data_IF_348303761345
#
_entry.id   IF_348303761345
#
_cell.length_a   1.000
_cell.length_b   1.000
_cell.length_c   1.000
_cell.angle_alpha   90.00
_cell.angle_beta   90.00
_cell.angle_gamma   90.00
#
_symmetry.space_group_name_H-M   'P 1'
#
loop_
_entity.id
_entity.type
_entity.pdbx_description
1 polymer ?
#
# COMPACT_ATOMS: atom_id res chain seq x y z
N UNK A 1 -60.83 45.16 17.84
CA UNK A 1 -60.59 45.65 19.28
C UNK A 1 -58.79 45.55 19.73
N UNK A 2 -58.30 46.28 19.99
CA UNK A 2 -57.29 46.48 20.18
C UNK A 2 -55.49 45.68 19.85
N UNK A 3 -55.16 46.11 19.70
CA UNK A 3 -53.50 46.01 19.45
C UNK A 3 -52.80 45.56 21.06
N UNK A 4 -52.08 45.15 21.20
CA UNK A 4 -51.32 44.95 22.10
C UNK A 4 -49.29 44.56 21.33
N UNK A 5 -48.44 45.59 21.82
CA UNK A 5 -47.38 45.12 21.07
C UNK A 5 -46.79 44.85 22.10
N UNK A 6 -45.34 43.51 21.62
CA UNK A 6 -44.73 42.63 22.40
C UNK A 6 -43.28 43.41 21.55
N UNK A 7 -42.47 43.60 21.91
CA UNK A 7 -41.00 43.93 22.16
C UNK A 7 -39.87 43.06 21.80
N UNK A 8 -39.41 43.22 20.52
CA UNK A 8 -38.19 42.23 20.16
C UNK A 8 -37.15 42.18 21.05
N UNK A 9 -36.73 41.65 22.05
CA UNK A 9 -35.78 41.16 22.44
C UNK A 9 -34.30 40.65 22.15
N UNK A 10 -33.30 41.67 20.91
CA UNK A 10 -31.85 41.44 20.63
C UNK A 10 -30.86 40.51 21.29
N UNK A 11 -30.55 39.55 20.64
CA UNK A 11 -29.36 39.01 21.98
C UNK A 11 -27.90 39.85 21.40
N UNK A 12 -27.51 40.49 22.51
CA UNK A 12 -26.11 40.58 21.91
C UNK A 12 -24.74 39.42 21.96
N UNK A 13 -24.04 39.19 20.80
CA UNK A 13 -23.54 38.24 20.57
C UNK A 13 -21.59 38.66 21.56
N UNK A 14 -21.40 37.87 22.10
CA UNK A 14 -20.02 37.92 22.71
C UNK A 14 -18.64 38.27 21.71
N UNK A 15 -18.26 39.12 22.30
CA UNK A 15 -16.93 39.73 21.78
C UNK A 15 -15.52 39.27 22.11
N UNK A 16 -14.75 38.35 21.09
CA UNK A 16 -13.89 37.60 21.46
C UNK A 16 -12.74 38.52 21.99
N UNK A 17 -12.04 38.15 22.92
CA UNK A 17 -10.68 39.19 22.83
C UNK A 17 -9.11 38.70 22.26
N UNK A 18 -8.54 39.80 22.25
CA UNK A 18 -7.68 39.74 21.15
C UNK A 18 -6.36 38.84 21.02
N UNK A 19 -5.67 38.73 20.17
CA UNK A 19 -4.92 37.42 20.34
C UNK A 19 -3.65 38.21 20.99
N UNK A 20 -2.62 37.26 21.88
CA UNK A 20 -1.76 37.55 22.57
C UNK A 20 -0.43 37.83 21.48
N UNK A 21 0.24 38.55 21.97
CA UNK A 21 1.72 38.37 21.59
C UNK A 21 2.19 37.51 21.55
N UNK A 22 3.91 37.06 20.82
CA UNK A 22 4.50 35.88 20.73
C UNK A 22 5.51 36.19 22.10
N UNK A 23 5.79 35.07 22.44
CA UNK A 23 6.82 35.60 23.33
C UNK A 23 8.29 35.60 23.02
N UNK A 24 8.96 35.79 23.84
CA UNK A 24 10.81 36.10 23.47
C UNK A 24 11.46 34.73 23.36
N UNK A 25 12.14 34.72 22.71
CA UNK A 25 12.85 33.16 22.38
C UNK A 25 14.07 33.52 23.85
N UNK A 26 14.17 32.24 24.04
CA UNK A 26 15.28 31.84 24.77
C UNK A 26 16.92 32.04 24.72
N UNK A 27 17.80 32.49 25.41
CA UNK A 27 19.42 32.59 24.73
C UNK A 27 19.83 31.15 24.75
N UNK A 28 20.55 31.37 23.79
CA UNK A 28 21.30 30.15 23.01
C UNK A 28 22.12 29.63 24.26
N UNK A 29 22.48 28.52 24.87
CA UNK A 29 23.31 28.05 25.42
C UNK A 29 24.69 27.45 24.73
N UNK A 30 25.56 28.37 25.12
CA UNK A 30 26.86 27.71 24.74
C UNK A 30 27.95 27.17 25.78
N UNK A 31 27.80 25.58 25.29
CA UNK A 31 28.32 24.84 26.02
C UNK A 31 30.02 24.86 25.93
N UNK A 32 30.51 25.28 26.92
CA UNK A 32 32.21 25.83 26.60
C UNK A 32 32.63 23.76 26.91
N UNK A 33 33.24 23.69 25.97
CA UNK A 33 34.25 22.19 26.87
C UNK A 33 35.68 22.69 27.65
N UNK A 34 35.78 22.67 28.33
CA UNK A 34 37.30 22.33 29.45
C UNK A 34 36.93 20.95 30.02
N UNK A 35 38.43 20.48 30.69
CA UNK A 35 38.56 19.24 31.46
C UNK A 35 38.82 19.23 32.86
N UNK A 36 38.83 17.75 33.30
CA UNK A 36 39.73 18.09 34.88
C UNK A 36 40.12 16.17 34.62
N UNK A 37 41.21 15.96 35.13
CA UNK A 37 42.02 14.90 35.35
C UNK A 37 41.53 14.56 36.89
N UNK A 38 41.69 12.73 37.10
CA UNK A 38 43.00 12.56 37.95
C UNK A 38 42.38 11.56 39.08
N UNK A 39 42.71 10.97 39.35
CA UNK A 39 43.06 9.79 40.27
C UNK A 39 42.90 9.29 41.56
N UNK A 40 43.22 7.73 41.83
CA UNK A 40 43.43 7.08 42.95
C UNK A 40 42.11 6.05 43.28
N UNK A 41 42.37 4.28 42.86
CA UNK A 41 42.98 3.62 43.50
C UNK A 41 42.89 3.43 44.52
N UNK A 42 42.91 1.63 44.43
CA UNK A 42 43.59 0.78 45.68
C UNK A 42 41.85 0.20 45.94
N UNK A 43 41.76 -1.26 46.95
CA UNK A 43 42.51 -2.44 46.62
C UNK A 43 41.87 -3.72 46.99
N UNK A 44 42.25 -4.70 46.64
CA UNK A 44 42.67 -6.18 47.29
C UNK A 44 41.03 -6.94 47.53
N UNK A 45 41.22 -8.41 47.52
CA UNK A 45 41.89 -9.47 47.72
C UNK A 45 41.57 -10.75 47.05
N UNK A 46 41.71 -11.73 46.55
CA UNK A 46 42.24 -12.86 46.38
C UNK A 46 41.73 -14.45 45.94
N UNK A 47 42.14 -15.29 46.14
CA UNK A 47 42.77 -16.18 44.52
C UNK A 47 42.33 -17.40 44.48
N UNK A 48 42.06 -18.00 43.13
CA UNK A 48 42.50 -19.50 42.95
C UNK A 48 43.37 -19.50 41.62
N UNK A 49 44.11 -20.05 41.16
CA UNK A 49 45.22 -20.53 39.88
C UNK A 49 44.88 -22.03 39.89
N UNK A 50 46.06 -22.80 38.70
CA UNK A 50 46.86 -22.24 37.68
C UNK A 50 46.02 -23.51 36.55
N UNK A 51 46.93 -23.14 35.46
CA UNK A 51 48.12 -23.16 34.93
C UNK A 51 48.32 -23.32 33.22
N UNK A 52 49.18 -22.88 32.30
CA UNK A 52 49.59 -22.48 31.30
C UNK A 52 49.94 -21.52 30.97
N UNK A 53 51.87 -21.75 30.50
CA UNK A 53 52.76 -21.04 29.77
C UNK A 53 52.96 -19.65 29.09
N UNK A 54 52.73 -18.76 28.80
CA UNK A 54 54.11 -18.09 28.71
C UNK A 54 54.78 -17.77 27.54
N UNK A 55 55.34 -16.76 26.65
CA UNK A 55 55.89 -15.54 26.78
C UNK A 55 55.96 -14.53 26.20
N UNK A 56 55.96 -12.79 26.94
CA UNK A 56 56.38 -11.67 26.60
C UNK A 56 56.75 -11.28 25.83
N UNK A 57 56.78 -9.87 25.67
CA UNK A 57 56.38 -8.72 25.77
C UNK A 57 56.08 -6.98 25.04
N UNK A 58 55.28 -6.40 24.83
CA UNK A 58 55.51 -5.18 25.52
C UNK A 58 56.47 -4.32 25.00
N UNK A 59 56.96 -3.10 24.66
CA UNK A 59 56.46 -2.54 24.15
C UNK A 59 56.87 -0.70 23.46
N UNK A 60 56.83 -0.40 22.42
CA UNK A 60 56.86 1.41 22.49
C UNK A 60 58.70 2.01 22.32
N UNK A 61 58.60 2.99 21.32
CA UNK A 61 59.89 4.32 21.02
C UNK A 61 60.33 3.63 20.32
N UNK A 62 60.52 4.44 18.77
CA UNK A 62 61.06 5.28 18.88
C UNK A 62 61.30 6.62 17.73
N UNK A 63 61.45 7.56 17.76
CA UNK A 63 61.74 8.64 16.06
C UNK A 63 62.81 8.92 15.98
N UNK A 64 63.08 9.11 14.67
CA UNK A 64 64.19 9.72 13.80
C UNK A 64 65.69 9.07 13.71
N UNK A 65 66.05 9.95 12.56
CA UNK A 65 67.95 9.73 12.67
C UNK A 65 67.67 8.97 11.21
N UNK A 66 68.67 9.50 10.00
CA UNK A 66 69.17 11.13 9.14
C UNK A 66 68.90 10.71 7.80
N UNK A 67 68.75 11.64 7.25
CA UNK A 67 69.25 12.35 6.73
C UNK A 67 70.85 12.15 5.75
N UNK A 68 70.57 12.59 4.68
CA UNK A 68 71.58 13.09 3.42
C UNK A 68 71.13 13.20 2.21
N UNK A 69 71.25 14.87 1.68
CA UNK A 69 71.83 15.03 0.26
C UNK A 69 70.31 14.94 -0.48
N UNK A 70 69.53 16.26 -0.75
CA UNK A 70 69.71 17.48 -0.90
C UNK A 70 69.63 18.15 -2.36
N UNK A 71 69.44 18.71 -3.11
CA UNK A 71 69.09 19.09 -4.35
C UNK A 71 67.67 18.54 -4.60
N UNK A 72 66.64 19.36 -5.38
CA UNK A 72 66.62 21.06 -6.11
C UNK A 72 65.25 21.16 -6.85
N UNK A 73 64.61 22.12 -6.35
CA UNK A 73 63.25 22.55 -7.12
C UNK A 73 62.95 22.31 -8.62
N UNK A 74 62.19 21.66 -9.17
CA UNK A 74 61.79 22.35 -10.48
C UNK A 74 59.82 22.18 -10.38
N UNK A 75 59.57 23.40 -10.17
CA UNK A 75 58.18 23.76 -10.60
C UNK A 75 57.68 23.64 -11.96
N UNK A 76 56.92 22.93 -12.39
CA UNK A 76 55.91 22.98 -13.28
C UNK A 76 54.58 22.62 -13.44
N UNK A 77 53.72 23.89 -13.30
CA UNK A 77 52.49 24.09 -13.39
C UNK A 77 51.57 23.06 -14.35
N UNK A 78 50.64 22.14 -14.00
CA UNK A 78 49.65 21.70 -15.13
C UNK A 78 48.14 21.47 -14.62
N UNK A 79 47.41 23.11 -15.17
CA UNK A 79 46.21 23.18 -14.84
C UNK A 79 45.43 21.52 -15.22
N UNK A 80 44.74 21.33 -14.18
CA UNK A 80 43.54 20.14 -14.84
C UNK A 80 41.99 21.22 -14.98
N UNK A 81 41.54 21.51 -15.54
CA UNK A 81 40.34 22.25 -16.14
C UNK A 81 39.19 21.30 -15.19
N UNK A 82 38.19 21.45 -14.38
CA UNK A 82 36.44 20.82 -14.69
C UNK A 82 36.06 20.40 -15.30
N UNK A 83 35.44 19.56 -15.91
CA UNK A 83 34.49 19.43 -17.27
C UNK A 83 33.43 20.19 -16.74
N UNK A 84 33.13 20.65 -17.48
CA UNK A 84 31.68 21.53 -17.90
C UNK A 84 30.70 20.74 -18.34
N UNK A 85 29.45 20.36 -16.76
CA UNK A 85 28.13 19.34 -17.59
C UNK A 85 27.12 20.52 -19.09
N UNK A 86 26.67 19.95 -20.04
CA UNK A 86 26.63 20.47 -20.81
C UNK A 86 24.79 21.27 -20.54
N UNK A 87 24.95 22.64 -21.09
CA UNK A 87 23.38 23.31 -20.42
C UNK A 87 22.27 22.60 -20.71
N UNK A 88 21.14 22.79 -20.25
CA UNK A 88 19.61 22.31 -20.47
C UNK A 88 18.88 22.95 -21.27
N UNK A 89 18.32 22.20 -22.07
CA UNK A 89 17.40 23.11 -23.11
C UNK A 89 16.75 23.94 -22.39
N UNK A 90 16.34 25.44 -22.95
CA UNK A 90 15.44 26.65 -22.61
C UNK A 90 13.74 26.24 -22.72
N UNK A 91 13.53 26.65 -21.90
CA UNK A 91 11.86 26.40 -21.96
C UNK A 91 11.61 27.51 -22.63
N UNK A 92 10.45 27.21 -24.06
CA UNK A 92 10.21 27.71 -24.61
C UNK A 92 8.63 28.86 -23.95
N UNK A 93 8.48 29.89 -24.48
CA UNK A 93 7.36 30.73 -23.58
C UNK A 93 5.96 30.41 -24.03
N UNK A 94 5.16 30.18 -23.18
CA UNK A 94 3.79 29.41 -23.15
C UNK A 94 2.49 30.49 -23.84
N UNK A 95 1.64 30.70 -24.45
CA UNK A 95 1.15 31.45 -25.53
C UNK A 95 -0.04 31.58 -24.20
N UNK A 96 -0.27 33.06 -24.19
CA UNK A 96 -1.09 33.72 -23.22
C UNK A 96 -2.75 33.40 -23.42
N UNK A 97 -2.81 32.59 -22.30
CA UNK A 97 -4.61 32.08 -22.23
C UNK A 97 -5.12 33.41 -22.26
N UNK A 98 -6.08 33.64 -23.05
CA UNK A 98 -7.15 34.56 -22.45
C UNK A 98 -8.16 33.84 -21.47
N UNK A 99 -8.70 35.01 -20.39
CA UNK A 99 -9.81 34.42 -19.53
C UNK A 99 -10.71 33.63 -20.08
N UNK A 100 -11.66 33.08 -19.35
CA UNK A 100 -12.89 32.21 -19.61
C UNK A 100 -14.28 33.21 -19.76
N UNK A 101 -14.63 33.25 -20.77
CA UNK A 101 -15.92 33.49 -21.23
C UNK A 101 -16.85 32.46 -20.73
N UNK A 102 -18.11 32.99 -19.76
CA UNK A 102 -19.17 32.42 -19.54
C UNK A 102 -20.00 31.50 -20.84
N UNK A 103 -19.78 30.12 -20.69
CA UNK A 103 -20.74 29.38 -21.78
C UNK A 103 -21.46 28.68 -20.65
N UNK A 104 -22.71 28.24 -21.46
CA UNK A 104 -24.00 27.86 -20.29
C UNK A 104 -23.89 26.22 -20.64
N UNK A 105 -24.49 25.33 -19.92
CA UNK A 105 -24.94 24.09 -19.91
C UNK A 105 -24.64 23.28 -21.24
N UNK A 106 -23.98 22.76 -21.35
CA UNK A 106 -23.64 21.51 -22.00
C UNK A 106 -23.93 20.04 -21.20
N UNK A 107 -25.53 19.81 -21.95
CA UNK A 107 -26.40 18.34 -21.22
C UNK A 107 -25.53 17.36 -22.14
N UNK A 108 -25.44 16.40 -21.49
CA UNK A 108 -24.21 15.31 -22.13
C UNK A 108 -25.59 14.22 -23.21
N UNK A 109 -24.86 13.96 -23.99
CA UNK A 109 -25.85 13.36 -25.12
C UNK A 109 -26.38 11.94 -25.06
N UNK A 110 -27.65 11.67 -24.83
CA UNK A 110 -28.85 10.04 -24.39
C UNK A 110 -27.71 9.39 -25.94
N UNK A 111 -27.92 8.31 -25.68
CA UNK A 111 -27.12 7.15 -26.96
C UNK A 111 -28.37 7.39 -27.60
N UNK A 112 -28.40 7.26 -29.12
CA UNK A 112 -29.39 6.97 -30.50
C UNK A 112 -30.95 6.24 -29.75
N UNK A 113 -32.36 6.23 -30.45
CA UNK A 113 -32.99 5.16 -29.98
C UNK A 113 -32.51 4.42 -31.21
N UNK A 114 -32.69 3.17 -31.81
CA UNK A 114 -32.66 2.18 -32.43
C UNK A 114 -34.42 2.01 -32.95
N UNK A 115 -34.86 2.43 -33.36
CA UNK A 115 -35.67 1.70 -34.37
C UNK A 115 -35.94 0.40 -34.74
N UNK A 116 -37.69 -0.07 -34.58
CA UNK A 116 -37.96 -1.31 -34.66
C UNK A 116 -38.47 -1.66 -36.08
N UNK A 117 -38.65 -2.79 -36.78
CA UNK A 117 -38.44 -3.91 -37.23
C UNK A 117 -37.30 -4.18 -38.51
N UNK A 118 -37.23 -5.57 -38.90
CA UNK A 118 -38.50 -6.34 -39.03
C UNK A 118 -37.54 -8.10 -38.63
N UNK A 119 -38.99 -9.20 -38.62
CA UNK A 119 -38.64 -10.29 -38.35
C UNK A 119 -38.05 -10.98 -39.65
N UNK A 120 -37.15 -12.13 -39.54
CA UNK A 120 -37.15 -12.90 -40.55
C UNK A 120 -36.77 -14.46 -39.76
N UNK A 121 -37.85 -15.31 -39.98
CA UNK A 121 -36.81 -16.81 -39.23
C UNK A 121 -36.25 -17.09 -40.24
N UNK A 122 -35.11 -17.87 -39.57
CA UNK A 122 -34.02 -18.57 -40.61
C UNK A 122 -33.52 -19.03 -39.12
N UNK A 123 -33.68 -20.71 -39.65
CA UNK A 123 -33.19 -21.82 -39.18
C UNK A 123 -31.66 -21.76 -39.09
N UNK A 124 -30.68 -21.84 -37.84
CA UNK A 124 -29.52 -22.43 -38.05
C UNK A 124 -28.78 -21.94 -37.00
N UNK A 125 -29.10 -23.86 -36.29
CA UNK A 125 -28.12 -24.42 -35.21
C UNK A 125 -26.91 -23.69 -35.18
N UNK A 126 -26.08 -22.44 -34.71
CA UNK A 126 -25.00 -22.22 -34.46
C UNK A 126 -25.08 -22.17 -32.85
N UNK A 127 -23.66 -23.04 -32.67
CA UNK A 127 -23.11 -22.88 -31.35
C UNK A 127 -23.25 -21.48 -30.47
N UNK A 128 -23.48 -21.64 -29.38
CA UNK A 128 -23.75 -20.34 -28.70
C UNK A 128 -22.02 -20.54 -27.95
N UNK A 129 -20.95 -19.93 -28.42
CA UNK A 129 -19.78 -19.83 -28.10
C UNK A 129 -20.34 -18.53 -26.86
N UNK A 130 -20.12 -18.34 -25.44
CA UNK A 130 -20.51 -17.71 -24.42
C UNK A 130 -19.64 -16.49 -24.46
N UNK A 131 -20.02 -15.86 -25.35
CA UNK A 131 -19.75 -14.46 -24.95
C UNK A 131 -20.37 -13.79 -23.66
N UNK A 132 -19.67 -13.01 -23.00
CA UNK A 132 -20.04 -12.34 -21.50
C UNK A 132 -21.05 -11.40 -22.23
N UNK A 133 -22.21 -11.26 -21.95
CA UNK A 133 -23.00 -10.20 -22.06
C UNK A 133 -22.39 -9.32 -20.96
N UNK A 134 -22.17 -8.14 -22.44
CA UNK A 134 -21.63 -6.91 -22.34
C UNK A 134 -22.25 -5.27 -21.12
N UNK A 135 -23.75 -5.74 -21.67
CA UNK A 135 -24.39 -4.87 -21.46
C UNK A 135 -24.79 -5.18 -19.54
N UNK A 136 -24.92 -6.35 -19.13
CA UNK A 136 -24.73 -7.34 -18.19
C UNK A 136 -23.57 -7.21 -17.16
N UNK A 137 -22.72 -7.08 -17.94
CA UNK A 137 -21.17 -6.55 -16.64
C UNK A 137 -20.92 -5.32 -16.70
N UNK A 138 -21.51 -4.70 -17.80
CA UNK A 138 -21.23 -2.81 -17.44
C UNK A 138 -22.53 -2.94 -16.31
N UNK A 139 -23.53 -3.39 -16.14
CA UNK A 139 -24.59 -3.14 -15.13
C UNK A 139 -24.25 -3.45 -14.15
N UNK A 140 -23.54 -4.54 -13.65
CA UNK A 140 -22.69 -5.06 -12.42
C UNK A 140 -21.56 -3.97 -12.24
N UNK A 141 -20.64 -3.40 -12.87
CA UNK A 141 -19.48 -2.35 -12.77
C UNK A 141 -20.58 -1.34 -12.02
N UNK A 142 -21.55 -0.71 -12.80
CA UNK A 142 -22.36 0.24 -12.01
C UNK A 142 -23.09 -0.25 -10.90
N UNK A 143 -23.31 -1.13 -10.63
CA UNK A 143 -24.09 -1.49 -9.50
C UNK A 143 -23.09 -1.54 -8.17
N UNK A 144 -21.92 -2.03 -8.22
CA UNK A 144 -20.39 -2.24 -7.76
C UNK A 144 -20.42 -0.48 -6.99
N UNK A 145 -20.45 0.21 -7.90
CA UNK A 145 -19.96 1.97 -7.85
C UNK A 145 -20.84 2.14 -6.99
N UNK A 146 -22.45 2.09 -7.20
CA UNK A 146 -23.42 2.95 -6.88
C UNK A 146 -23.34 2.14 -5.28
N UNK A 147 -23.09 0.74 -5.12
CA UNK A 147 -23.17 0.37 -3.56
C UNK A 147 -22.10 1.05 -2.64
N UNK A 148 -20.78 1.47 -3.38
CA UNK A 148 -19.61 2.45 -2.72
C UNK A 148 -20.46 3.56 -2.20
N UNK A 149 -20.97 4.43 -3.49
CA UNK A 149 -21.34 5.44 -2.94
C UNK A 149 -22.45 5.60 -1.98
N UNK A 150 -23.37 4.65 -2.13
CA UNK A 150 -24.29 4.77 -1.01
C UNK A 150 -23.97 4.11 0.06
N UNK A 151 -22.77 3.31 0.58
CA UNK A 151 -22.69 3.39 2.22
C UNK A 151 -21.45 4.11 2.44
N UNK A 152 -21.01 4.84 0.93
CA UNK A 152 -20.12 6.08 2.17
C UNK A 152 -21.09 7.21 2.63
N UNK A 153 -22.23 7.19 1.63
CA UNK A 153 -23.19 8.20 2.18
C UNK A 153 -23.50 8.12 3.18
N UNK A 154 -24.20 6.85 3.51
CA UNK A 154 -24.90 6.07 5.40
C UNK A 154 -23.82 6.27 6.45
N UNK A 155 -22.65 6.55 6.24
CA UNK A 155 -21.63 6.29 7.32
C UNK A 155 -21.23 7.62 7.17
N UNK A 156 -21.02 8.24 6.20
CA UNK A 156 -21.01 10.17 6.52
C UNK A 156 -19.69 10.17 5.94
N UNK A 157 -18.92 9.43 5.56
CA UNK A 157 -17.56 9.11 5.21
C UNK A 157 -17.37 10.26 4.07
N UNK A 158 -18.02 10.59 3.39
CA UNK A 158 -17.47 12.19 2.36
C UNK A 158 -17.56 13.23 2.83
N UNK A 159 -17.72 13.29 4.18
CA UNK A 159 -17.85 14.88 4.51
C UNK A 159 -16.90 15.56 4.99
N UNK A 160 -15.56 14.88 5.25
CA UNK A 160 -14.55 15.22 5.54
C UNK A 160 -13.18 14.38 5.21
N UNK A 161 -11.90 15.34 4.73
CA UNK A 161 -10.89 14.68 4.38
C UNK A 161 -10.82 14.75 3.19
N UNK A 162 -9.58 14.16 2.52
CA UNK A 162 -8.79 14.83 0.82
C UNK A 162 -8.57 13.29 0.41
N UNK A 163 -8.57 12.43 -1.07
CA UNK A 163 -8.40 11.14 -1.03
C UNK A 163 -6.35 11.27 -0.60
N UNK A 164 -6.32 10.03 -0.07
CA UNK A 164 -5.08 9.39 0.04
C UNK A 164 -4.49 9.37 -1.31
N UNK A 165 -4.07 9.99 -1.71
CA UNK A 165 -3.37 10.27 -3.40
C UNK A 165 -1.94 9.63 -3.35
N UNK A 166 -1.30 8.91 -2.01
CA UNK A 166 -0.17 8.15 -2.33
C UNK A 166 0.03 6.93 -3.24
N UNK A 167 -1.03 6.22 -2.90
CA UNK A 167 -1.16 4.68 -3.26
C UNK A 167 -1.64 5.10 -4.81
N UNK A 168 -1.78 6.09 -5.19
CA UNK A 168 -2.53 5.77 -6.62
C UNK A 168 -0.99 5.90 -7.75
N UNK A 169 -1.37 5.35 -9.17
CA UNK A 169 -0.74 5.29 -10.20
C UNK A 169 -1.46 6.23 -10.92
N UNK A 170 -1.06 7.18 -11.74
CA UNK A 170 -1.36 7.74 -13.07
C UNK A 170 -0.87 7.79 -13.99
N UNK A 171 -1.26 6.89 -14.84
CA UNK A 171 -0.82 7.13 -16.43
C UNK A 171 -1.55 8.05 -17.21
N UNK A 172 -1.02 9.25 -17.14
CA UNK A 172 -1.85 10.34 -18.31
C UNK A 172 -1.81 9.47 -20.02
N UNK A 173 -0.45 8.78 -20.42
CA UNK A 173 -0.49 8.64 -21.78
C UNK A 173 -1.94 7.45 -22.30
N UNK A 174 -2.36 6.64 -21.17
CA UNK A 174 -3.32 5.68 -21.46
C UNK A 174 -4.77 5.80 -20.55
N UNK A 175 -4.59 7.38 -20.22
CA UNK A 175 -5.90 7.35 -19.11
C UNK A 175 -6.18 7.11 -17.89
N UNK A 176 -5.63 6.17 -17.83
CA UNK A 176 -5.43 5.37 -16.47
C UNK A 176 -5.20 5.49 -15.08
N UNK A 177 -5.94 5.79 -14.00
CA UNK A 177 -6.05 5.89 -12.63
C UNK A 177 -6.15 4.71 -11.97
N UNK A 178 -5.16 4.30 -10.62
CA UNK A 178 -5.52 3.06 -10.30
C UNK A 178 -4.85 2.92 -8.87
N UNK A 179 -5.73 2.78 -7.80
CA UNK A 179 -5.49 2.73 -6.66
C UNK A 179 -4.94 1.26 -6.53
N UNK A 180 -3.41 1.06 -5.71
CA UNK A 180 -2.60 -0.23 -5.61
C UNK A 180 -2.88 -0.93 -4.32
N UNK A 181 -4.16 -1.49 -4.61
CA UNK A 181 -3.92 -2.08 -3.13
C UNK A 181 -3.36 -3.43 -3.01
N UNK A 182 -2.04 -3.90 -2.09
CA UNK A 182 -1.71 -5.00 -1.90
C UNK A 182 -2.62 -5.92 -1.51
N UNK A 183 -2.06 -7.33 -1.95
CA UNK A 183 -3.15 -8.19 -2.00
C UNK A 183 -4.15 -8.73 -1.98
N UNK A 184 -4.95 -7.39 -2.99
CA UNK A 184 -5.91 -7.75 -4.58
C UNK A 184 -5.46 -7.46 -5.43
N UNK A 185 -4.82 -8.48 -6.33
CA UNK A 185 -4.17 -8.34 -7.43
C UNK A 185 -3.17 -7.66 -7.38
N UNK A 186 -2.23 -6.80 -6.69
CA UNK A 186 -1.15 -5.72 -7.02
C UNK A 186 -0.54 -6.36 -7.77
N UNK A 187 0.36 -7.32 -7.28
CA UNK A 187 1.31 -7.94 -8.19
C UNK A 187 1.28 -8.06 -9.80
N UNK A 188 -0.03 -7.97 -10.32
CA UNK A 188 -0.32 -8.53 -11.77
C UNK A 188 -0.78 -7.37 -12.22
N UNK A 189 -1.09 -6.01 -11.46
CA UNK A 189 -1.46 -5.10 -12.16
C UNK A 189 -0.43 -4.23 -11.82
N UNK A 190 0.98 -4.05 -10.66
CA UNK A 190 2.08 -3.60 -11.23
C UNK A 190 2.84 -4.19 -12.76
N UNK A 191 3.02 -5.85 -12.52
CA UNK A 191 2.88 -6.03 -13.99
C UNK A 191 2.33 -5.46 -15.56
N UNK A 192 1.30 -4.95 -15.10
CA UNK A 192 0.86 -4.18 -16.66
C UNK A 192 1.15 -2.62 -16.17
N UNK A 193 1.33 -2.37 -15.27
CA UNK A 193 1.93 -0.80 -15.60
C UNK A 193 3.18 -0.81 -15.76
N UNK A 194 4.31 -1.47 -15.45
CA UNK A 194 5.33 -1.86 -15.78
C UNK A 194 5.70 -2.11 -17.61
N UNK A 195 4.71 -2.74 -17.94
CA UNK A 195 4.45 -3.15 -19.38
C UNK A 195 4.53 -1.92 -19.66
N UNK A 196 2.88 -1.11 -19.81
CA UNK A 196 2.74 0.70 -20.00
C UNK A 196 3.85 1.11 -19.93
N UNK A 197 4.88 1.22 -19.15
CA UNK A 197 5.53 1.96 -18.97
C UNK A 197 6.47 1.92 -19.96
N UNK A 198 7.06 0.80 -20.63
CA UNK A 198 7.75 0.24 -21.61
C UNK A 198 8.67 -0.61 -21.21
N UNK A 199 8.92 -1.24 -19.93
CA UNK A 199 9.68 -2.02 -19.41
C UNK A 199 8.98 -3.73 -20.41
N UNK A 200 10.03 -3.99 -21.10
CA UNK A 200 9.99 -5.49 -22.02
C UNK A 200 9.68 -5.93 -21.17
N UNK A 201 8.92 -7.52 -21.44
CA UNK A 201 8.85 -8.63 -20.52
C UNK A 201 10.05 -9.27 -19.86
N UNK A 202 11.11 -10.08 -20.74
CA UNK A 202 12.56 -9.85 -21.02
C UNK A 202 12.91 -9.69 -19.66
N UNK A 203 12.97 -8.44 -19.54
CA UNK A 203 13.69 -7.40 -18.47
C UNK A 203 12.81 -7.93 -17.20
N UNK A 204 11.08 -7.87 -17.06
CA UNK A 204 10.13 -7.89 -16.02
C UNK A 204 10.97 -9.30 -15.52
N UNK A 205 10.94 -10.30 -16.28
CA UNK A 205 11.10 -11.52 -15.97
C UNK A 205 12.60 -12.08 -15.25
N UNK A 206 13.53 -11.23 -15.82
CA UNK A 206 14.89 -11.28 -15.31
C UNK A 206 15.24 -10.44 -13.83
N UNK A 207 14.46 -8.85 -13.92
CA UNK A 207 14.64 -8.31 -12.93
C UNK A 207 14.72 -8.91 -11.57
N UNK A 208 15.59 -8.54 -10.79
CA UNK A 208 15.77 -8.53 -9.29
C UNK A 208 15.23 -7.02 -8.40
N UNK A 209 14.69 -6.42 -9.40
CA UNK A 209 13.91 -4.96 -8.51
C UNK A 209 12.91 -5.07 -8.33
N UNK A 210 12.42 -5.38 -7.33
CA UNK A 210 10.66 -4.90 -6.69
C UNK A 210 10.09 -4.17 -7.65
N UNK A 211 8.53 -5.06 -8.25
CA UNK A 211 7.76 -4.55 -9.55
C UNK A 211 7.27 -3.17 -9.04
N UNK A 212 7.30 -2.98 -7.88
CA UNK A 212 6.50 -1.81 -7.22
C UNK A 212 7.62 -0.24 -7.68
N UNK A 213 9.17 -1.04 -7.43
CA UNK A 213 10.00 0.17 -7.44
C UNK A 213 10.19 0.77 -8.84
N UNK A 214 10.22 -0.30 -9.55
CA UNK A 214 10.00 -0.35 -11.24
C UNK A 214 9.19 0.48 -11.62
N UNK A 215 7.63 0.46 -11.45
CA UNK A 215 6.27 1.01 -11.52
C UNK A 215 6.75 2.38 -11.13
N UNK A 216 7.29 3.02 -9.69
CA UNK A 216 7.13 4.03 -9.61
C UNK A 216 8.21 4.97 -10.03
N UNK A 217 9.49 4.12 -10.44
CA UNK A 217 9.99 5.12 -11.02
C UNK A 217 9.85 5.48 -11.98
N UNK A 218 8.78 5.35 -12.99
CA UNK A 218 7.78 5.76 -14.05
C UNK A 218 6.43 6.71 -13.33
N UNK A 219 5.99 6.15 -12.44
CA UNK A 219 4.76 6.74 -12.02
C UNK A 219 4.56 7.43 -10.79
N UNK A 220 5.63 8.79 -10.66
CA UNK A 220 5.67 8.93 -9.17
C UNK A 220 4.28 9.39 -8.61
N UNK A 221 4.37 9.32 -6.92
CA UNK A 221 3.58 9.43 -6.04
C UNK A 221 2.72 10.93 -6.08
N UNK A 222 1.48 11.07 -6.39
CA UNK A 222 0.66 12.14 -6.73
C UNK A 222 0.38 13.05 -5.28
N UNK A 223 0.01 13.98 -5.71
CA UNK A 223 -0.77 14.80 -4.71
C UNK A 223 -1.84 14.73 -5.28
N UNK A 224 -2.71 15.10 -3.85
CA UNK A 224 -4.02 14.75 -3.90
C UNK A 224 -4.98 15.75 -5.07
N UNK A 225 -4.18 17.02 -5.36
CA UNK A 225 -4.62 18.06 -6.31
C UNK A 225 -4.39 17.33 -7.65
N UNK A 226 -3.02 16.55 -7.84
CA UNK A 226 -2.96 15.86 -9.15
C UNK A 226 -3.86 14.33 -9.84
N UNK A 227 -4.08 13.71 -8.19
CA UNK A 227 -4.99 12.95 -8.48
C UNK A 227 -6.46 13.91 -9.23
N UNK A 228 -6.76 14.54 -8.65
CA UNK A 228 -8.46 15.60 -8.54
C UNK A 228 -8.22 15.57 -10.03
N UNK A 229 -7.00 16.15 -10.29
CA UNK A 229 -6.91 16.78 -11.68
C UNK A 229 -7.03 15.45 -12.67
N UNK A 230 -6.82 14.40 -12.49
CA UNK A 230 -6.44 13.06 -14.07
C UNK A 230 -8.00 12.66 -13.65
N UNK A 231 -8.59 12.36 -12.81
CA UNK A 231 -9.70 12.07 -12.75
C UNK A 231 -10.73 11.92 -13.47
N UNK A 232 -11.36 12.77 -14.08
CA UNK A 232 -12.28 13.25 -14.67
C UNK A 232 -11.99 12.65 -16.27
N UNK A 233 -10.76 12.66 -16.99
CA UNK A 233 -10.48 12.52 -17.76
C UNK A 233 -9.61 10.81 -18.01
N UNK A 234 -9.84 10.25 -16.76
CA UNK A 234 -9.37 8.66 -17.07
C UNK A 234 -10.38 7.96 -16.67
N UNK A 235 -9.92 6.34 -16.80
CA UNK A 235 -10.43 5.80 -16.50
C UNK A 235 -9.77 5.03 -15.05
N UNK A 236 -10.88 5.50 -13.99
CA UNK A 236 -10.07 5.08 -12.77
C UNK A 236 -10.72 3.83 -11.83
N UNK A 237 -9.81 3.12 -11.22
CA UNK A 237 -10.14 1.39 -11.10
C UNK A 237 -9.62 1.00 -9.51
N UNK A 238 -10.21 0.53 -9.00
CA UNK A 238 -10.14 -0.44 -7.66
C UNK A 238 -10.03 -1.69 -8.06
N UNK A 239 -9.73 -2.60 -7.19
CA UNK A 239 -9.39 -3.95 -7.52
C UNK A 239 -9.13 -4.03 -5.94
N UNK A 240 -10.58 -4.75 -5.79
CA UNK A 240 -10.98 -5.74 -3.99
C UNK A 240 -11.11 -6.78 -3.94
N UNK A 241 -11.33 -7.20 -2.83
CA UNK A 241 -11.22 -8.61 -2.64
C UNK A 241 -11.75 -8.75 -0.58
N UNK A 242 -12.39 -9.83 -0.75
CA UNK A 242 -13.46 -10.06 0.41
C UNK A 242 -12.13 -9.25 1.54
N UNK A 243 -12.38 -8.72 2.60
CA UNK A 243 -11.20 -7.62 3.42
C UNK A 243 -10.84 -9.59 4.53
N UNK A 244 -11.18 -10.38 4.94
CA UNK A 244 -10.44 -10.99 5.34
C UNK A 244 -9.76 -12.10 4.67
N UNK A 245 -10.05 -12.42 3.79
CA UNK A 245 -9.24 -13.41 2.38
C UNK A 245 -7.92 -12.49 2.53
N UNK A 246 -8.30 -11.47 2.42
CA UNK A 246 -6.82 -10.65 1.79
C UNK A 246 -6.10 -10.47 3.02
N UNK A 247 -6.50 -10.04 4.39
CA UNK A 247 -5.86 -9.90 5.80
C UNK A 247 -4.87 -11.35 5.99
N UNK A 248 -5.79 -12.31 5.80
CA UNK A 248 -5.11 -13.56 5.59
C UNK A 248 -4.23 -13.80 4.77
N UNK A 249 -4.13 -13.31 3.38
CA UNK A 249 -2.98 -13.17 2.06
C UNK A 249 -1.73 -12.51 2.22
N UNK A 250 -1.88 -11.37 3.31
CA UNK A 250 -0.74 -10.56 3.95
C UNK A 250 -0.53 -11.64 4.88
N UNK A 251 -1.14 -12.36 5.59
CA UNK A 251 -0.63 -13.00 6.94
C UNK A 251 0.68 -14.03 6.63
N UNK A 252 0.30 -14.72 5.71
CA UNK A 252 0.77 -15.71 5.11
C UNK A 252 1.73 -15.28 3.78
N UNK A 253 1.63 -14.12 3.17
CA UNK A 253 2.81 -13.41 2.64
C UNK A 253 4.13 -13.22 3.36
N UNK A 254 3.22 -12.58 4.57
CA UNK A 254 4.71 -11.56 5.89
C UNK A 254 5.06 -12.41 6.28
N UNK A 255 4.82 -13.60 6.78
CA UNK A 255 4.86 -14.24 8.68
C UNK A 255 4.81 -15.32 8.12
N UNK A 256 4.74 -16.67 7.43
CA UNK A 256 4.90 -17.49 6.85
C UNK A 256 6.83 -17.62 6.64
N UNK A 257 7.27 -18.51 6.86
CA UNK A 257 8.90 -18.58 6.94
C UNK A 257 9.34 -17.30 6.64
N UNK A 258 9.18 -16.42 7.17
CA UNK A 258 9.39 -15.15 7.66
C UNK A 258 10.95 -14.55 6.93
N UNK A 259 10.77 -14.85 5.68
CA UNK A 259 11.93 -14.46 4.50
C UNK A 259 12.58 -13.34 4.63
N UNK A 260 11.62 -12.29 4.94
CA UNK A 260 11.69 -10.73 5.04
C UNK A 260 12.14 -10.31 6.29
N UNK A 261 13.34 -9.76 5.81
CA UNK A 261 13.83 -9.00 7.58
C UNK A 261 12.84 -8.16 8.07
N UNK A 262 12.42 -7.19 7.50
CA UNK A 262 11.38 -6.50 8.40
C UNK A 262 10.54 -6.86 9.14
N UNK A 263 9.67 -7.98 8.26
CA UNK A 263 8.74 -8.80 8.93
C UNK A 263 9.16 -10.10 9.63
N UNK A 264 10.41 -10.37 9.65
CA UNK A 264 11.52 -11.15 10.76
C UNK A 264 11.32 -10.52 12.19
N UNK A 265 11.72 -8.83 12.05
CA UNK A 265 11.90 -8.08 13.53
C UNK A 265 10.38 -8.07 13.96
N UNK A 266 9.45 -7.70 13.18
CA UNK A 266 8.09 -7.36 13.47
C UNK A 266 7.10 -8.79 13.89
N UNK A 267 7.27 -9.49 13.34
CA UNK A 267 7.15 -11.43 13.60
C UNK A 267 7.78 -11.37 15.15
N UNK A 268 8.82 -11.06 15.14
CA UNK A 268 9.36 -11.65 16.82
C UNK A 268 8.53 -10.80 17.75
N UNK A 269 8.41 -9.26 17.40
CA UNK A 269 7.97 -8.03 18.50
C UNK A 269 6.28 -8.60 18.48
N UNK A 270 5.75 -9.23 18.01
CA UNK A 270 3.97 -9.75 18.11
C UNK A 270 4.60 -10.96 18.52
N UNK A 271 5.31 -12.19 18.13
CA UNK A 271 5.26 -13.04 19.50
C UNK A 271 5.98 -13.14 21.00
N UNK A 272 6.96 -11.91 21.00
CA UNK A 272 7.53 -11.37 22.85
C UNK A 272 5.97 -10.47 23.33
N UNK A 273 5.07 -10.14 22.79
CA UNK A 273 3.95 -9.44 23.65
C UNK A 273 3.04 -10.61 24.20
N UNK A 274 2.77 -11.64 23.86
CA UNK A 274 1.94 -12.74 24.15
C UNK A 274 2.84 -13.62 24.93
N UNK A 275 2.37 -14.34 26.06
CA UNK A 275 2.77 -16.10 26.27
C UNK A 275 2.48 -16.73 24.97
N UNK A 276 3.47 -17.80 25.22
CA UNK A 276 3.53 -18.82 23.97
C UNK A 276 2.24 -19.67 24.67
N UNK A 277 1.10 -19.34 23.92
CA UNK A 277 -0.49 -20.60 24.30
C UNK A 277 0.29 -21.86 24.05
N UNK A 278 -0.29 -22.74 25.52
CA UNK A 278 -0.21 -23.81 25.68
C UNK A 278 0.03 -24.73 24.49
N UNK A 279 -1.16 -24.61 23.29
CA UNK A 279 -1.85 -25.47 22.36
C UNK A 279 -0.61 -25.49 21.14
N UNK A 280 -0.19 -26.42 20.59
CA UNK A 280 0.87 -26.52 19.36
C UNK A 280 0.38 -25.77 18.24
N UNK A 281 0.93 -25.08 17.40
CA UNK A 281 0.02 -24.20 16.65
C UNK A 281 -0.08 -25.86 15.23
N UNK A 282 -1.77 -25.08 14.82
CA UNK A 282 -1.53 -26.27 13.63
C UNK A 282 -0.52 -26.57 12.65
N UNK A 283 -0.44 -28.27 11.93
CA UNK A 283 0.68 -28.42 11.41
C UNK A 283 0.82 -27.10 9.99
N UNK A 284 1.90 -26.59 10.22
CA UNK A 284 2.05 -25.43 8.89
C UNK A 284 1.58 -26.16 7.28
N UNK A 285 0.66 -25.09 6.64
CA UNK A 285 0.12 -25.57 5.43
C UNK A 285 1.61 -25.36 4.67
N UNK A 286 1.42 -25.92 3.32
CA UNK A 286 2.18 -25.55 1.94
C UNK A 286 2.79 -24.60 2.41
N UNK A 287 4.08 -24.27 2.10
CA UNK A 287 4.61 -22.80 1.70
C UNK A 287 3.54 -22.06 0.50
N UNK A 288 3.06 -20.68 0.89
CA UNK A 288 2.45 -19.55 -0.07
C UNK A 288 3.62 -19.57 -1.31
N UNK A 289 3.19 -19.99 -2.56
CA UNK A 289 3.83 -20.28 -3.63
C UNK A 289 4.34 -18.87 -4.46
N UNK A 290 4.13 -17.92 -3.83
CA UNK A 290 4.33 -16.44 -4.20
C UNK A 290 5.19 -15.80 -3.10
N UNK A 291 6.32 -16.32 -2.37
CA UNK A 291 7.11 -15.90 -1.39
C UNK A 291 8.42 -15.75 -2.12
N UNK A 292 7.86 -15.06 -3.33
CA UNK A 292 8.85 -14.54 -3.81
C UNK A 292 9.68 -12.89 -3.17
N UNK A 293 9.97 -13.07 -1.75
CA UNK A 293 11.44 -12.06 -1.71
C UNK A 293 12.63 -13.01 -1.72
N UNK A 294 13.14 -12.45 -2.70
CA UNK A 294 14.44 -13.53 -3.13
C UNK A 294 15.79 -12.62 -1.61
N UNK A 295 15.94 -14.04 -1.08
CA UNK A 295 17.26 -13.50 0.13
C UNK A 295 18.16 -14.32 0.96
N UNK A 296 16.47 -14.89 1.96
CA UNK A 296 16.39 -15.65 2.75
C UNK A 296 15.88 -16.65 2.88
N UNK A 297 16.54 -17.88 3.12
CA UNK A 297 16.03 -19.27 3.57
C UNK A 297 14.63 -18.87 4.52
N UNK A 298 13.86 -19.79 4.76
CA UNK A 298 13.04 -19.86 6.23
C UNK A 298 14.10 -20.03 7.28
N UNK A 299 13.95 -19.38 7.90
CA UNK A 299 14.46 -19.96 9.02
C UNK A 299 14.21 -20.71 10.39
N UNK A 300 13.97 -22.43 10.36
CA UNK A 300 13.40 -23.07 10.93
C UNK A 300 13.36 -23.09 12.77
N UNK A 301 14.22 -22.21 13.44
CA UNK A 301 14.64 -21.94 14.42
C UNK A 301 13.80 -20.78 15.13
N UNK A 302 12.62 -19.88 14.09
CA UNK A 302 12.00 -18.67 14.53
C UNK A 302 10.84 -19.09 13.94
N UNK A 303 9.70 -19.62 14.42
CA UNK A 303 8.29 -19.61 13.61
C UNK A 303 7.71 -18.63 14.34
N UNK A 304 7.42 -17.46 13.03
CA UNK A 304 6.80 -16.54 13.33
C UNK A 304 5.48 -16.30 14.08
N UNK A 305 4.51 -14.96 14.33
CA UNK A 305 3.86 -15.26 15.30
C UNK A 305 3.00 -16.01 14.32
N UNK A 306 1.77 -16.71 15.57
CA UNK A 306 0.78 -17.54 14.69
C UNK A 306 -0.58 -16.15 14.24
N UNK A 307 -1.56 -16.71 13.38
CA UNK A 307 -2.37 -16.23 12.93
C UNK A 307 -3.50 -15.31 14.26
N UNK A 308 -3.49 -16.38 15.26
CA UNK A 308 -3.87 -15.46 16.05
C UNK A 308 -3.08 -14.17 16.61
N UNK A 309 -1.89 -14.51 17.51
CA UNK A 309 -0.87 -13.60 17.25
C UNK A 309 -1.17 -12.04 16.30
N UNK A 310 -1.19 -12.38 15.15
CA UNK A 310 -0.87 -11.43 13.86
C UNK A 310 -2.91 -10.53 14.35
N UNK A 311 -3.55 -11.28 14.49
CA UNK A 311 -4.50 -10.78 14.53
C UNK A 311 -4.82 -9.73 15.81
N UNK A 312 -4.37 -10.48 16.66
CA UNK A 312 -4.55 -9.29 18.39
C UNK A 312 -3.20 -8.40 18.21
N UNK A 313 -2.18 -8.35 17.06
CA UNK A 313 -1.77 -7.26 16.72
C UNK A 313 -2.31 -5.86 16.13
N UNK A 314 -3.39 -6.57 14.92
CA UNK A 314 -4.05 -5.78 14.00
C UNK A 314 -5.04 -5.24 14.76
N UNK A 315 -5.93 -5.77 15.50
CA UNK A 315 -6.50 -5.33 16.52
C UNK A 315 -5.67 -4.40 17.52
N UNK A 316 -4.64 -4.61 18.59
CA UNK A 316 -4.13 -3.30 18.78
C UNK A 316 -4.21 -2.43 18.47
N UNK A 317 -3.70 -2.25 17.08
CA UNK A 317 -2.63 -1.17 16.03
C UNK A 317 -4.40 -0.09 15.96
N UNK A 318 -5.57 -1.23 15.56
CA UNK A 318 -6.82 -0.55 15.23
C UNK A 318 -7.40 0.38 16.16
N UNK A 319 -7.81 -0.57 17.48
CA UNK A 319 -8.64 0.00 18.18
C UNK A 319 -7.83 0.42 19.39
N UNK A 320 -6.55 -0.02 19.91
CA UNK A 320 -6.25 0.62 21.11
C UNK A 320 -4.78 1.64 20.97
N UNK A 321 -4.43 1.79 19.51
CA UNK A 321 -3.19 3.25 19.01
C UNK A 321 -4.14 3.99 19.02
N UNK A 322 -3.84 5.10 19.69
CA UNK A 322 -4.41 6.69 19.24
C UNK A 322 -4.44 7.26 18.21
N UNK A 323 -3.38 7.15 17.18
CA UNK A 323 -3.63 7.26 15.77
C UNK A 323 -2.91 5.73 15.02
N UNK A 324 -3.61 4.83 14.61
CA UNK A 324 -3.93 3.56 14.14
C UNK A 324 -2.70 4.11 12.95
N UNK A 325 -2.12 3.13 12.88
CA UNK A 325 -1.21 2.87 11.15
C UNK A 325 -0.77 1.60 11.12
N UNK A 326 -1.64 1.12 10.29
CA UNK A 326 -1.49 0.17 9.49
C UNK A 326 -0.33 -0.07 8.45
N UNK A 327 0.53 -1.74 8.11
CA UNK A 327 1.19 -1.36 7.13
C UNK A 327 0.11 -1.81 5.94
N UNK A 328 0.44 -1.11 4.50
CA UNK A 328 -0.13 -1.37 3.34
C UNK A 328 -0.63 -2.74 2.93
N UNK A 329 -0.17 -3.75 3.82
CA UNK A 329 -0.45 -5.35 2.84
C UNK A 329 -2.17 -5.63 3.44
N UNK A 330 -2.26 -4.63 4.56
CA UNK A 330 -3.29 -4.76 5.25
C UNK A 330 -4.31 -4.14 6.23
N UNK A 331 -3.77 -2.48 6.02
CA UNK A 331 -4.79 -1.40 5.72
C UNK A 331 -6.00 -1.45 5.38
N UNK A 332 -6.95 -1.31 6.40
CA UNK A 332 -8.68 -1.18 5.45
C UNK A 332 -8.19 -0.07 4.28
N UNK A 333 -9.17 -0.89 3.40
CA UNK A 333 -9.50 -0.04 1.99
C UNK A 333 -9.86 1.16 2.24
N UNK A 334 -10.83 1.50 3.61
CA UNK A 334 -11.44 2.72 3.37
C UNK A 334 -10.71 3.70 3.99
N UNK A 335 -9.59 3.46 4.61
CA UNK A 335 -8.40 4.09 5.03
C UNK A 335 -7.29 4.25 3.95
N UNK A 336 -6.80 3.18 3.37
CA UNK A 336 -5.52 3.02 2.31
C UNK A 336 -6.07 3.99 1.03
N UNK A 337 -7.26 3.49 0.45
CA UNK A 337 -7.42 4.05 -1.27
C UNK A 337 -8.57 5.16 -1.34
N UNK A 338 -9.42 5.05 0.26
CA UNK A 338 -10.07 6.33 0.74
C UNK A 338 -11.66 6.29 -0.67
N UNK A 339 -11.89 5.52 -0.80
CA UNK A 339 -13.00 5.09 -1.65
C UNK A 339 -14.30 6.20 -1.92
N UNK A 340 -14.08 6.40 -0.90
CA UNK A 340 -15.33 7.83 -0.77
C UNK A 340 -15.21 9.24 -1.20
N UNK A 341 -13.80 9.28 -1.53
CA UNK A 341 -12.79 10.54 -1.75
C UNK A 341 -12.67 10.13 -3.36
N UNK A 342 -13.08 9.31 -4.40
CA UNK A 342 -12.49 8.88 -5.07
C UNK A 342 -13.80 8.54 -6.14
N UNK A 343 -14.10 8.95 -7.17
CA UNK A 343 -15.29 8.48 -7.89
C UNK A 343 -14.65 7.35 -9.15
N UNK A 344 -14.19 6.09 -8.31
CA UNK A 344 -13.55 5.10 -9.47
C UNK A 344 -15.10 4.65 -10.66
N UNK A 345 -14.36 4.89 -11.69
CA UNK A 345 -15.25 4.19 -12.67
C UNK A 345 -15.56 2.60 -12.41
N UNK A 346 -14.17 1.72 -12.39
CA UNK A 346 -14.57 0.49 -11.97
C UNK A 346 -13.97 -0.09 -10.61
N UNK A 347 -15.18 -0.97 -10.07
CA UNK A 347 -14.49 -1.22 -8.97
C UNK A 347 -14.06 -2.95 -9.36
N UNK A 348 -13.69 -3.87 -9.78
CA UNK A 348 -13.03 -4.95 -9.75
C UNK A 348 -13.10 -5.87 -8.30
N UNK A 349 -12.98 -7.00 -8.58
CA UNK A 349 -13.23 -8.02 -7.96
C UNK A 349 -12.14 -9.34 -7.81
N UNK A 350 -11.49 -9.45 -7.00
CA UNK A 350 -10.35 -11.01 -6.87
C UNK A 350 -10.94 -12.23 -7.38
N UNK A 351 -12.38 -12.29 -7.09
CA UNK A 351 -13.03 -13.27 -7.55
C UNK A 351 -14.04 -13.60 -8.40
N UNK A 352 -14.15 -12.82 -8.99
CA UNK A 352 -13.74 -12.68 -11.01
C UNK A 352 -13.11 -11.47 -11.69
N UNK A 353 -11.51 -11.96 -11.26
CA UNK A 353 -11.01 -11.06 -11.54
C UNK A 353 -10.67 -10.99 -13.15
N UNK A 354 -10.57 -12.35 -13.45
CA UNK A 354 -9.87 -12.99 -15.44
C UNK A 354 -11.11 -12.13 -15.91
N UNK A 355 -12.24 -11.89 -15.71
CA UNK A 355 -13.26 -11.23 -16.33
C UNK A 355 -13.24 -9.72 -16.21
N UNK A 356 -13.09 -9.20 -15.07
CA UNK A 356 -13.06 -8.16 -14.67
C UNK A 356 -11.99 -7.12 -14.83
N UNK A 357 -10.94 -7.63 -15.02
CA UNK A 357 -9.07 -7.71 -15.86
C UNK A 357 -9.59 -6.96 -17.20
N UNK A 358 -10.02 -8.21 -18.21
CA UNK A 358 -10.11 -7.87 -19.48
C UNK A 358 -11.39 -6.82 -19.43
N UNK A 359 -12.30 -6.64 -19.15
CA UNK A 359 -12.82 -5.67 -19.19
C UNK A 359 -12.83 -3.73 -18.86
N UNK A 360 -11.81 -3.91 -17.87
CA UNK A 360 -10.75 -2.66 -17.88
C UNK A 360 -9.61 -2.56 -18.65
N UNK A 361 -8.92 -3.72 -19.33
CA UNK A 361 -8.49 -3.95 -20.39
C UNK A 361 -8.61 -3.00 -21.80
N UNK A 362 -10.05 -4.06 -22.15
CA UNK A 362 -10.72 -3.47 -23.38
C UNK A 362 -11.60 -1.92 -23.22
N UNK A 363 -12.40 -1.48 -21.85
CA UNK A 363 -12.24 -0.21 -21.92
C UNK A 363 -11.23 0.96 -21.83
N UNK A 364 -10.57 0.26 -21.48
CA UNK A 364 -9.09 1.55 -21.77
C UNK A 364 -8.26 1.34 -22.83
N UNK A 365 -8.53 0.65 -23.94
CA UNK A 365 -8.26 0.11 -25.69
C UNK A 365 -7.26 -0.16 -25.42
N UNK A 366 -6.68 -0.83 -24.51
CA UNK A 366 -5.09 -1.31 -24.18
C UNK A 366 -5.31 -2.85 -24.75
N UNK A 367 -6.24 -3.58 -24.98
CA UNK A 367 -5.60 -4.78 -25.81
C UNK A 367 -4.91 -4.93 -26.15
N UNK A 368 -4.41 -4.36 -27.40
CA UNK A 368 -3.31 -4.38 -28.08
C UNK A 368 -1.96 -4.77 -27.29
N UNK A 369 -1.90 -3.81 -26.22
CA UNK A 369 -1.12 -3.40 -25.09
C UNK A 369 -0.08 -4.36 -24.30
N UNK A 370 -1.61 -5.06 -23.98
CA UNK A 370 -2.34 -6.48 -22.70
C UNK A 370 -2.56 -7.54 -22.90
N UNK A 371 -3.34 -7.56 -24.12
CA UNK A 371 -4.47 -8.85 -24.38
C UNK A 371 -3.26 -9.40 -25.50
N UNK A 372 -2.77 -8.72 -26.00
CA UNK A 372 -2.00 -9.80 -27.51
C UNK A 372 -0.44 -10.19 -26.96
N UNK A 373 0.14 -8.88 -25.48
CA UNK A 373 1.36 -9.57 -25.36
C UNK A 373 0.99 -10.57 -23.69
N UNK A 374 -0.45 -10.28 -23.26
CA UNK A 374 -0.52 -11.83 -22.23
C UNK A 374 -0.92 -12.95 -22.52
N UNK A 375 -0.72 -13.65 -23.19
CA UNK A 375 -0.84 -15.29 -23.53
C UNK A 375 -0.83 -14.95 -21.73
N UNK A 376 -1.68 -15.44 -21.04
CA UNK A 376 -2.16 -16.04 -19.80
C UNK A 376 -1.06 -16.74 -19.32
N UNK A 377 -0.78 -18.01 -20.56
CA UNK A 377 0.33 -18.65 -20.54
C UNK A 377 2.53 -18.61 -20.14
N UNK A 378 1.91 -17.35 -20.77
CA UNK A 378 3.93 -17.00 -20.62
C UNK A 378 3.80 -15.74 -19.61
N UNK A 379 2.74 -15.48 -18.79
CA UNK A 379 2.72 -14.76 -17.65
C UNK A 379 4.01 -14.96 -16.88
N UNK A 380 4.92 -14.67 -16.16
CA UNK A 380 6.03 -15.35 -15.20
C UNK A 380 5.05 -15.88 -14.22
N UNK A 381 5.95 -17.26 -13.82
CA UNK A 381 5.05 -17.68 -12.43
C UNK A 381 4.89 -16.99 -11.86
N UNK A 382 6.03 -16.09 -11.09
CA UNK A 382 5.69 -15.11 -9.97
C UNK A 382 4.92 -13.90 -10.15
N UNK A 383 4.50 -13.53 -11.52
CA UNK A 383 3.27 -12.95 -10.99
C UNK A 383 1.81 -13.23 -11.52
N UNK A 384 1.64 -14.75 -11.60
CA UNK A 384 0.41 -15.29 -11.53
C UNK A 384 -0.17 -15.54 -9.77
N UNK A 385 -1.24 -15.22 -10.47
CA UNK A 385 -2.10 -15.10 -8.78
C UNK A 385 -2.39 -16.89 -8.82
N UNK A 386 -1.72 -17.43 -7.92
CA UNK A 386 -1.49 -19.15 -7.73
C UNK A 386 -3.07 -19.23 -6.68
N UNK A 387 -4.23 -18.58 -6.62
CA UNK A 387 -5.44 -18.89 -5.80
C UNK A 387 -5.40 -20.31 -6.09
N UNK A 388 -4.74 -21.36 -5.32
CA UNK A 388 -5.24 -23.01 -5.41
C UNK A 388 -6.71 -22.80 -5.68
N UNK A 389 -7.46 -23.20 -7.03
CA UNK A 389 -9.27 -22.55 -6.56
C UNK A 389 -10.05 -22.16 -5.57
N UNK A 390 -11.03 -21.84 -5.08
CA UNK A 390 -12.17 -21.61 -4.67
C UNK A 390 -12.27 -22.51 -3.42
N UNK A 391 -12.08 -23.96 -3.55
CA UNK A 391 -12.38 -24.87 -2.40
C UNK A 391 -10.61 -24.94 -1.62
N UNK A 392 -9.66 -24.88 -2.43
CA UNK A 392 -8.15 -24.77 -1.31
C UNK A 392 -8.94 -23.36 -0.80
N UNK A 393 -8.99 -22.63 -1.11
CA UNK A 393 -8.97 -20.96 -0.82
C UNK A 393 -10.14 -21.54 0.54
N UNK A 394 -11.37 -21.46 0.24
CA UNK A 394 -12.05 -21.69 1.26
C UNK A 394 -11.29 -22.89 2.59
N UNK A 395 -10.93 -23.76 2.35
CA UNK A 395 -10.41 -24.71 3.17
C UNK A 395 -9.24 -24.11 4.29
N UNK A 396 -8.73 -23.30 3.61
CA UNK A 396 -7.41 -22.53 4.23
C UNK A 396 -7.87 -21.31 4.94
N UNK A 397 -9.13 -20.99 4.27
CA UNK A 397 -10.06 -19.77 5.37
C UNK A 397 -10.63 -20.38 6.40
N UNK A 398 -10.86 -21.34 6.25
CA UNK A 398 -11.71 -22.20 7.49
C UNK A 398 -10.44 -22.10 7.93
N UNK A 399 -9.73 -22.88 8.11
CA UNK A 399 -8.52 -23.62 9.02
C UNK A 399 -7.60 -22.23 9.93
N UNK A 400 -8.02 -21.07 9.13
CA UNK A 400 -6.96 -20.05 10.11
C UNK A 400 -8.21 -19.41 11.02
N UNK A 401 -9.40 -19.17 10.36
CA UNK A 401 -10.56 -18.10 10.77
C UNK A 401 -10.82 -19.36 12.28
N UNK A 402 -11.21 -20.60 12.29
CA UNK A 402 -10.92 -21.25 12.87
C UNK A 402 -9.98 -21.29 14.54
N UNK A 403 -9.14 -20.70 14.11
CA UNK A 403 -8.35 -20.37 15.45
C UNK A 403 -8.65 -19.56 16.55
N UNK A 404 -9.06 -18.48 15.64
CA UNK A 404 -10.07 -17.26 16.40
C UNK A 404 -11.02 -16.71 17.31
N UNK A 405 -10.84 -16.25 18.37
CA UNK A 405 -12.35 -16.24 19.02
C UNK A 405 -13.17 -15.73 18.50
N UNK A 406 -14.64 -15.36 18.96
CA UNK A 406 -15.35 -14.73 18.79
C UNK A 406 -15.48 -13.17 19.08
N UNK A 407 -14.52 -12.99 20.35
CA UNK A 407 -14.41 -11.75 20.29
C UNK A 407 -13.17 -10.99 19.77
N UNK A 408 -12.25 -12.02 19.18
CA UNK A 408 -11.45 -11.64 18.35
C UNK A 408 -11.76 -10.89 16.89
N UNK A 409 -12.54 -12.03 16.09
CA UNK A 409 -13.34 -11.86 15.03
C UNK A 409 -14.23 -10.70 15.14
N UNK A 410 -14.70 -10.31 16.12
CA UNK A 410 -15.93 -8.99 16.51
C UNK A 410 -15.15 -7.67 16.32
N UNK A 411 -14.33 -7.92 17.33
CA UNK A 411 -13.21 -6.84 16.74
C UNK A 411 -12.45 -6.16 15.85
N UNK A 412 -11.62 -7.41 15.33
CA UNK A 412 -11.32 -7.40 13.53
C UNK A 412 -12.39 -7.02 12.85
N UNK A 413 -13.93 -7.66 12.81
CA UNK A 413 -15.11 -6.66 12.57
C UNK A 413 -14.71 -5.46 12.74
N UNK A 414 -14.81 -4.38 13.73
CA UNK A 414 -15.32 -3.54 13.77
C UNK A 414 -13.84 -2.78 12.96
N UNK A 415 -12.77 -2.73 13.10
CA UNK A 415 -11.63 -2.61 11.76
C UNK A 415 -11.84 -2.38 10.32
N UNK A 416 -12.13 -3.98 10.19
CA UNK A 416 -12.61 -4.10 8.23
C UNK A 416 -14.21 -3.88 7.94
N UNK A 417 -15.16 -3.48 9.05
CA UNK A 417 -16.29 -4.00 8.69
C UNK A 417 -16.90 -3.00 7.68
N UNK A 418 -16.37 -1.46 7.67
CA UNK A 418 -16.61 -0.52 6.97
C UNK A 418 -16.44 -1.09 5.05
N UNK A 419 -15.68 -1.99 5.28
CA UNK A 419 -14.85 -2.51 3.74
C UNK A 419 -15.75 -3.82 3.27
N UNK A 420 -16.25 -4.27 4.53
CA UNK A 420 -17.45 -5.57 3.75
C UNK A 420 -18.59 -4.68 3.70
N UNK A 421 -18.86 -3.70 3.75
CA UNK A 421 -20.21 -2.74 3.07
C UNK A 421 -19.62 -2.48 1.94
N UNK A 422 -19.10 -1.45 1.94
CA UNK A 422 -18.89 -0.92 0.66
C UNK A 422 -18.34 -2.02 -0.46
N UNK A 423 -18.09 -3.19 -0.49
CA UNK A 423 -17.85 -4.03 -1.42
C UNK A 423 -19.06 -4.89 -1.60
N UNK A 424 -19.97 -5.23 -0.45
CA UNK A 424 -21.03 -5.86 -0.40
C UNK A 424 -20.64 -7.86 -0.17
N UNK A 425 -19.27 -7.37 0.90
CA UNK A 425 -18.74 -9.18 1.26
C UNK A 425 -19.89 -9.34 2.09
N UNK A 426 -19.85 -11.08 2.68
CA UNK A 426 -20.66 -11.43 3.88
C UNK A 426 -19.79 -12.05 5.14
N UNK A 427 -19.76 -11.07 5.97
CA UNK A 427 -18.73 -11.46 6.91
C UNK A 427 -19.60 -12.39 8.30
N UNK A 428 -20.78 -13.02 8.34
CA UNK A 428 -21.03 -13.90 9.01
C UNK A 428 -20.45 -15.21 8.57
N UNK A 429 -20.26 -15.66 7.36
CA UNK A 429 -19.43 -16.99 7.29
C UNK A 429 -18.61 -17.07 7.82
N UNK A 430 -17.60 -15.47 8.43
CA UNK A 430 -16.45 -16.23 9.22
C UNK A 430 -16.82 -16.16 11.20
N UNK A 431 -18.13 -15.69 11.38
CA UNK A 431 -18.18 -16.08 12.81
C UNK A 431 -18.80 -17.23 12.92
N UNK A 432 -19.15 -18.07 12.01
CA UNK A 432 -19.22 -19.30 12.16
C UNK A 432 -18.36 -20.26 12.27
N UNK A 433 -17.07 -19.97 11.78
CA UNK A 433 -15.77 -20.46 11.90
C UNK A 433 -15.00 -20.45 13.26
N UNK A 434 -15.48 -19.09 14.09
CA UNK A 434 -14.90 -18.90 14.96
C UNK A 434 -14.83 -19.58 16.30
N UNK A 435 -13.84 -19.97 16.82
CA UNK A 435 -14.04 -20.78 18.18
C UNK A 435 -14.88 -19.49 19.50
N UNK A 436 -15.47 -20.78 20.32
CA UNK A 436 -16.28 -19.52 21.35
C UNK A 436 -15.29 -19.05 22.38
N UNK A 437 -15.18 -17.68 22.80
CA UNK A 437 -15.16 -17.27 23.94
C UNK A 437 -14.42 -17.96 25.06
N UNK A 438 -12.81 -18.02 25.50
CA UNK A 438 -12.89 -18.97 26.71
C UNK A 438 -13.87 -17.64 27.96
N UNK A 439 -14.06 -18.92 28.77
CA UNK A 439 -15.11 -18.82 30.07
C UNK A 439 -14.48 -17.97 30.93
#
# INVERSE_FOLDING_TARGET
MSARLGATAAARAPLLPPPRAPAPAPPALLLRLLPCAGAGAAAGAGPGAPGGPRTRHLVQLLALLLAASGYGLLLASSALAPAQLPPLPSAAPAPAIAGPALAQQAVLPRPAAAAAAEEEEGGGEGEEEGGLDARALEAEMEARRRRVWKVCAERGLQREGEPNAWEFFIDSHHSLVWCNVFKAASTAWLYNFNLLAGYSESFLRRSLKMPLVLARARYPRPTPQQLRAALPDSLSFLIVRDPFERLLSAYRNKFEGLRNRFYRKLGREISSRQPRRASPPPPPPPPHPNAVDAGDAPDPRLPGPTFEQFVDHVIATGLRAHKPKFDEHWAPYYRFCTPCHVNFTVIAKVETLSRDEEYIIERAGLRGALLATARRRERPRKVTNRARGAKATADLVARYYATLTRAQLRDLYRIYGTDFDLFGYNASKYFDLARPDPA
#
